data_IF_784414995384
#
_entry.id   IF_784414995384
#
_cell.length_a   1.000
_cell.length_b   1.000
_cell.length_c   1.000
_cell.angle_alpha   90.00
_cell.angle_beta   90.00
_cell.angle_gamma   90.00
#
_symmetry.space_group_name_H-M   'P 1'
#
loop_
_entity.id
_entity.type
_entity.pdbx_description
1 polymer ?
#
# COMPACT_ATOMS: atom_id res chain seq x y z
N UNK A 1 17.00 -10.41 -11.77
CA UNK A 1 16.03 -10.07 -11.48
C UNK A 1 14.53 -10.74 -12.26
N UNK A 2 14.29 -10.50 -13.53
CA UNK A 2 12.99 -12.05 -14.07
C UNK A 2 13.48 -13.17 -14.06
N UNK A 3 14.81 -13.57 -13.63
CA UNK A 3 14.69 -14.98 -13.38
C UNK A 3 14.66 -15.21 -11.95
N UNK A 4 14.83 -14.00 -11.18
CA UNK A 4 14.28 -14.82 -9.60
C UNK A 4 13.01 -14.56 -9.62
N UNK A 5 11.90 -13.87 -9.93
CA UNK A 5 10.73 -14.10 -10.02
C UNK A 5 9.85 -15.39 -10.87
N UNK A 6 10.69 -15.80 -12.03
CA UNK A 6 10.45 -16.93 -12.54
C UNK A 6 10.67 -18.09 -11.78
N UNK A 7 11.76 -17.96 -11.05
CA UNK A 7 11.91 -19.08 -10.22
C UNK A 7 11.15 -19.43 -9.07
N UNK A 8 10.69 -18.74 -8.70
CA UNK A 8 9.45 -18.31 -7.51
C UNK A 8 8.21 -18.75 -7.93
N UNK A 9 7.61 -19.17 -7.69
CA UNK A 9 6.12 -19.82 -8.28
C UNK A 9 5.32 -18.61 -7.06
N UNK A 10 5.16 -17.67 -7.67
CA UNK A 10 4.51 -16.42 -6.45
C UNK A 10 2.95 -17.01 -6.48
N UNK A 11 2.22 -17.02 -5.32
CA UNK A 11 0.41 -16.97 -5.32
C UNK A 11 0.22 -16.10 -6.20
N UNK A 12 -1.03 -16.14 -7.32
CA UNK A 12 -1.50 -15.44 -8.15
C UNK A 12 -3.07 -15.61 -7.90
N UNK A 13 -3.49 -14.03 -7.92
CA UNK A 13 -4.80 -13.59 -7.87
C UNK A 13 -6.02 -14.59 -8.63
N UNK A 14 -7.13 -14.79 -8.04
CA UNK A 14 -8.13 -15.16 -9.33
C UNK A 14 -8.86 -14.08 -9.92
N UNK A 15 -9.60 -14.36 -11.13
CA UNK A 15 -9.92 -13.64 -11.90
C UNK A 15 -10.90 -12.54 -11.60
N UNK A 16 -11.94 -13.46 -10.78
CA UNK A 16 -13.05 -12.30 -9.49
C UNK A 16 -12.38 -11.07 -8.69
N UNK A 17 -11.02 -11.64 -8.70
CA UNK A 17 -10.49 -10.52 -7.75
C UNK A 17 -9.38 -9.63 -8.68
N UNK A 18 -9.00 -9.85 -9.64
CA UNK A 18 -8.43 -8.86 -10.86
C UNK A 18 -9.24 -8.26 -10.97
N UNK A 19 -10.39 -8.52 -11.69
CA UNK A 19 -11.86 -7.88 -12.06
C UNK A 19 -12.13 -6.76 -10.50
N UNK A 20 -12.37 -7.05 -9.29
CA UNK A 20 -12.69 -6.37 -8.82
C UNK A 20 -11.66 -5.30 -8.09
N UNK A 21 -10.17 -5.59 -8.47
CA UNK A 21 -9.09 -4.76 -8.69
C UNK A 21 -9.29 -3.50 -9.56
N UNK A 22 -9.57 -3.81 -10.99
CA UNK A 22 -9.51 -2.87 -12.01
C UNK A 22 -11.10 -2.33 -12.09
N UNK A 23 -11.83 -2.68 -11.56
CA UNK A 23 -13.02 -1.78 -11.72
C UNK A 23 -13.15 -0.64 -10.88
N UNK A 24 -13.88 0.27 -11.84
CA UNK A 24 -13.86 2.03 -11.72
C UNK A 24 -14.40 2.15 -10.08
N UNK A 25 -13.79 3.02 -9.53
CA UNK A 25 -14.03 3.35 -7.85
C UNK A 25 -15.67 3.85 -7.60
N UNK A 26 -16.22 3.60 -6.89
CA UNK A 26 -17.60 3.61 -6.69
C UNK A 26 -17.94 4.65 -5.42
N UNK A 27 -19.02 5.35 -5.55
CA UNK A 27 -19.88 6.34 -4.38
C UNK A 27 -19.58 5.37 -2.95
N UNK A 28 -19.49 3.95 -2.78
CA UNK A 28 -19.50 3.48 -1.65
C UNK A 28 -18.20 3.15 -0.90
N UNK A 29 -16.85 2.93 -1.67
CA UNK A 29 -15.95 2.95 -1.28
C UNK A 29 -15.28 4.48 -0.65
N UNK A 30 -15.94 5.27 -1.67
CA UNK A 30 -15.27 6.73 -1.04
C UNK A 30 -16.01 7.49 0.17
N UNK A 31 -17.65 6.92 0.38
CA UNK A 31 -17.82 7.64 1.49
C UNK A 31 -17.53 6.22 2.73
N UNK A 32 -17.26 4.75 2.32
CA UNK A 32 -16.68 4.18 3.56
C UNK A 32 -15.07 4.90 3.98
N UNK A 33 -13.87 5.41 3.05
CA UNK A 33 -12.78 5.85 3.44
C UNK A 33 -13.26 7.03 4.27
N UNK A 34 -14.16 8.16 3.49
CA UNK A 34 -14.28 9.27 4.29
C UNK A 34 -14.58 9.33 6.18
N UNK A 35 -15.29 7.95 5.90
CA UNK A 35 -15.90 7.93 7.06
C UNK A 35 -15.22 7.44 8.45
N UNK A 36 -14.29 6.18 7.54
CA UNK A 36 -13.01 5.98 8.59
C UNK A 36 -11.99 7.03 8.45
N UNK A 37 -11.74 7.87 8.40
CA UNK A 37 -10.76 8.81 8.08
C UNK A 37 -10.51 9.46 9.88
N UNK A 38 -9.61 9.53 10.38
CA UNK A 38 -9.15 9.14 11.29
C UNK A 38 -9.55 10.63 12.22
N UNK A 39 -10.15 11.29 13.25
CA UNK A 39 -10.40 12.07 13.93
C UNK A 39 -9.28 12.89 14.75
N UNK A 40 -9.22 14.29 15.11
CA UNK A 40 -8.11 15.15 15.68
C UNK A 40 -7.19 15.06 15.24
N UNK A 41 -6.54 14.60 13.97
CA UNK A 41 -5.36 14.85 12.95
C UNK A 41 -4.78 15.79 12.61
N UNK A 42 -4.29 16.44 12.40
CA UNK A 42 -3.32 17.53 11.84
C UNK A 42 -3.71 16.78 10.61
N UNK A 43 -4.31 18.19 9.81
CA UNK A 43 -4.98 18.13 8.47
C UNK A 43 -3.44 17.80 7.23
N UNK A 44 -4.13 17.72 6.52
CA UNK A 44 -3.08 17.61 5.08
C UNK A 44 -2.06 18.71 4.26
N UNK A 45 -1.60 18.49 3.22
CA UNK A 45 -1.58 20.02 2.43
C UNK A 45 -2.06 20.84 1.89
N UNK A 46 -3.39 20.69 1.84
CA UNK A 46 -5.17 20.95 1.68
C UNK A 46 -5.42 21.68 2.86
N UNK A 47 -4.66 21.63 4.09
CA UNK A 47 -5.23 22.15 5.59
C UNK A 47 -6.78 21.88 5.85
N UNK A 48 -7.40 20.94 4.90
CA UNK A 48 -8.70 20.39 5.59
C UNK A 48 -8.53 18.78 6.90
N UNK A 49 -9.03 19.14 8.04
CA UNK A 49 -8.86 17.64 8.78
C UNK A 49 -10.36 17.10 8.45
N UNK A 50 -9.88 15.68 8.92
CA UNK A 50 -10.96 14.64 8.65
C UNK A 50 -12.47 14.57 8.52
N UNK A 51 -12.49 15.58 9.57
CA UNK A 51 -14.15 15.80 10.00
C UNK A 51 -14.57 16.71 8.90
N UNK A 52 -14.27 17.40 8.54
CA UNK A 52 -14.54 18.19 7.06
C UNK A 52 -14.78 17.06 5.84
N UNK A 53 -14.33 16.05 6.30
CA UNK A 53 -14.34 15.43 4.52
C UNK A 53 -15.91 14.82 5.38
N UNK A 54 -15.96 14.33 6.64
CA UNK A 54 -17.08 13.43 7.61
C UNK A 54 -18.23 14.07 7.31
N UNK A 55 -18.00 15.76 7.63
CA UNK A 55 -19.34 16.41 7.30
C UNK A 55 -20.04 16.80 6.03
N UNK A 56 -19.08 17.20 5.21
CA UNK A 56 -19.56 17.86 3.85
C UNK A 56 -19.51 16.18 2.89
N UNK A 57 -19.73 15.59 3.17
CA UNK A 57 -19.51 14.07 2.51
C UNK A 57 -20.54 14.27 1.60
N UNK A 58 -21.43 14.32 1.63
CA UNK A 58 -22.29 14.57 0.25
C UNK A 58 -22.73 14.94 -0.73
N UNK A 59 -21.95 16.62 -0.18
CA UNK A 59 -21.38 17.52 -1.49
C UNK A 59 -20.25 17.00 -2.19
N UNK A 60 -19.26 16.42 -1.24
CA UNK A 60 -17.87 16.13 -1.76
C UNK A 60 -17.77 14.99 -2.29
N UNK A 61 -18.12 13.80 -2.03
CA UNK A 61 -18.47 12.32 -2.76
C UNK A 61 -18.28 12.77 -4.34
N UNK A 62 -19.35 13.45 -4.96
CA UNK A 62 -19.62 13.73 -6.62
C UNK A 62 -18.50 14.03 -6.88
N UNK A 63 -18.01 14.84 -6.32
CA UNK A 63 -16.75 15.76 -7.15
C UNK A 63 -15.59 14.94 -6.76
N UNK A 64 -15.29 14.20 -6.07
CA UNK A 64 -14.17 12.82 -5.61
C UNK A 64 -14.63 12.04 -6.93
N UNK A 65 -15.65 11.84 -7.47
CA UNK A 65 -16.08 10.32 -7.67
C UNK A 65 -15.79 11.17 -9.20
N UNK A 66 -15.93 12.17 -9.38
CA UNK A 66 -15.56 12.91 -10.94
C UNK A 66 -14.32 13.28 -11.31
N UNK A 67 -13.64 13.16 -10.02
CA UNK A 67 -11.67 13.71 -10.33
C UNK A 67 -11.73 11.66 -10.26
N UNK A 68 -11.85 10.99 -9.84
CA UNK A 68 -11.08 9.81 -10.01
C UNK A 68 -11.29 9.17 -11.35
N UNK A 69 -12.51 9.53 -12.08
CA UNK A 69 -12.92 9.05 -13.14
C UNK A 69 -11.58 9.94 -14.31
N UNK A 70 -11.75 11.09 -13.81
CA UNK A 70 -10.71 12.16 -14.53
C UNK A 70 -9.39 11.92 -14.53
N UNK A 71 -8.89 11.18 -13.43
CA UNK A 71 -7.48 10.85 -12.92
C UNK A 71 -7.08 9.50 -13.40
N UNK A 72 -8.26 8.36 -13.57
CA UNK A 72 -8.15 7.37 -14.57
C UNK A 72 -7.60 7.50 -16.09
N UNK A 73 -7.99 8.99 -16.96
CA UNK A 73 -7.51 9.53 -17.74
C UNK A 73 -6.42 10.77 -18.02
N UNK A 74 -6.05 10.70 -16.84
CA UNK A 74 -5.46 12.13 -16.73
C UNK A 74 -3.83 12.19 -15.90
N UNK A 75 -3.92 10.97 -14.69
CA UNK A 75 -3.20 10.64 -14.05
C UNK A 75 -2.28 11.47 -13.51
N UNK A 76 -3.61 12.24 -12.13
CA UNK A 76 -3.05 12.90 -10.47
C UNK A 76 -4.10 12.63 -9.51
N UNK A 77 -2.74 11.65 -9.02
CA UNK A 77 -3.58 11.34 -7.72
C UNK A 77 -3.97 11.97 -6.37
N UNK A 78 -5.12 12.34 -5.93
CA UNK A 78 -5.43 12.70 -4.22
C UNK A 78 -5.12 11.99 -3.43
N UNK A 79 -4.98 12.53 -1.90
CA UNK A 79 -4.56 11.88 -1.08
C UNK A 79 -5.63 10.87 -0.35
N UNK A 80 -6.79 10.82 -0.60
CA UNK A 80 -7.95 10.02 -0.33
C UNK A 80 -7.93 8.73 -1.24
N UNK A 81 -7.16 8.99 -2.41
CA UNK A 81 -7.04 7.64 -3.57
C UNK A 81 -6.06 6.56 -2.62
N UNK A 82 -4.95 7.13 -2.44
CA UNK A 82 -4.27 5.67 -1.87
C UNK A 82 -4.52 5.06 -1.34
N UNK A 83 -5.58 5.48 -0.04
CA UNK A 83 -6.11 4.90 1.05
C UNK A 83 -7.42 3.92 0.48
N UNK A 84 -8.00 3.93 -0.73
CA UNK A 84 -8.80 3.54 -1.59
C UNK A 84 -8.47 2.19 -2.24
N UNK A 85 -6.99 2.57 -2.97
CA UNK A 85 -6.41 1.57 -3.39
C UNK A 85 -5.77 0.25 -2.31
N UNK A 86 -5.11 0.88 -1.33
CA UNK A 86 -4.81 0.16 -0.06
C UNK A 86 -5.90 -0.95 0.24
N UNK A 87 -7.26 0.18 0.45
CA UNK A 87 -8.32 -1.09 1.15
C UNK A 87 -8.50 -2.01 0.07
N UNK A 88 -8.33 -1.65 -1.45
CA UNK A 88 -8.96 -2.45 -2.28
C UNK A 88 -7.54 -3.86 -2.62
N UNK A 89 -6.70 -3.56 -2.11
CA UNK A 89 -5.49 -4.84 -1.86
C UNK A 89 -5.50 -5.35 -0.87
N UNK A 90 -5.93 -4.27 0.36
CA UNK A 90 -6.23 -5.51 1.60
C UNK A 90 -7.20 -6.42 1.65
N UNK A 91 -8.04 -6.41 0.72
CA UNK A 91 -8.76 -7.38 0.41
C UNK A 91 -8.39 -8.70 0.51
N UNK A 92 -7.30 -8.67 -0.08
CA UNK A 92 -6.89 -9.87 -0.99
C UNK A 92 -5.39 -10.34 -0.51
N UNK A 93 -4.85 -9.13 0.50
CA UNK A 93 -3.45 -9.36 0.93
C UNK A 93 -2.70 -11.13 1.84
N UNK A 94 -3.57 -11.41 2.23
CA UNK A 94 -3.37 -12.64 2.68
C UNK A 94 -3.55 -13.75 1.71
N UNK A 95 -4.20 -13.71 0.77
CA UNK A 95 -3.95 -14.41 -0.80
C UNK A 95 -2.13 -14.68 -1.25
N UNK A 96 -2.07 -13.56 -1.07
CA UNK A 96 -0.58 -12.88 -1.85
C UNK A 96 0.57 -12.88 -1.01
N UNK A 97 0.60 -12.96 0.17
CA UNK A 97 1.50 -13.17 1.44
C UNK A 97 1.41 -14.52 2.35
N UNK A 98 2.94 -14.78 2.69
CA UNK A 98 2.95 -16.08 3.32
C UNK A 98 2.10 -15.86 4.34
N UNK A 99 1.63 -17.12 5.37
CA UNK A 99 1.46 -16.90 6.55
C UNK A 99 1.89 -16.02 7.98
N UNK A 100 3.08 -16.18 7.71
CA UNK A 100 3.82 -15.58 8.37
C UNK A 100 4.22 -14.39 8.71
N UNK A 101 3.60 -13.89 7.33
CA UNK A 101 3.69 -12.44 7.49
C UNK A 101 2.80 -11.59 8.23
N UNK A 102 3.33 -10.70 9.26
CA UNK A 102 2.44 -10.33 10.63
C UNK A 102 2.21 -8.93 10.17
N UNK A 103 3.31 -8.15 9.81
CA UNK A 103 3.62 -6.82 9.74
C UNK A 103 2.17 -6.26 8.65
N UNK A 104 1.99 -5.13 8.87
CA UNK A 104 0.88 -4.36 7.88
C UNK A 104 -0.35 -5.08 7.78
N UNK A 105 -0.55 -6.50 8.24
CA UNK A 105 -1.73 -7.24 7.85
C UNK A 105 -3.00 -7.15 8.89
N UNK A 106 -4.28 -6.79 8.18
CA UNK A 106 -5.46 -6.46 8.78
C UNK A 106 -5.55 -7.82 9.68
N UNK A 107 -6.00 -7.22 11.25
CA UNK A 107 -6.47 -8.68 12.29
C UNK A 107 -4.58 -9.47 12.77
N UNK A 108 -3.87 -8.89 12.40
CA UNK A 108 -2.31 -9.67 12.98
C UNK A 108 -1.67 -8.38 13.73
N UNK A 109 -1.04 -9.31 14.58
CA UNK A 109 -0.44 -8.40 16.12
C UNK A 109 1.13 -8.62 15.99
N UNK A 110 1.77 -8.06 16.23
CA UNK A 110 3.28 -8.88 16.80
C UNK A 110 3.87 -9.44 17.52
N UNK A 111 2.60 -9.90 18.59
CA UNK A 111 2.58 -10.69 19.31
C UNK A 111 2.67 -11.94 18.73
N UNK A 112 1.87 -12.17 17.86
CA UNK A 112 2.12 -13.76 16.76
C UNK A 112 3.47 -14.04 16.78
N UNK A 113 4.21 -12.82 16.23
CA UNK A 113 5.84 -13.38 16.14
C UNK A 113 6.54 -13.71 17.31
N UNK A 114 6.11 -13.24 18.10
CA UNK A 114 7.21 -13.46 19.98
C UNK A 114 6.94 -14.59 20.08
N UNK A 115 5.55 -15.40 20.62
CA UNK A 115 4.69 -15.95 20.56
C UNK A 115 5.90 -17.50 19.21
N UNK A 116 5.60 -17.61 18.08
CA UNK A 116 6.34 -18.29 17.33
C UNK A 116 7.74 -18.53 17.35
N UNK A 117 8.66 -17.50 17.88
CA UNK A 117 10.19 -17.68 17.59
C UNK A 117 10.52 -18.37 19.15
N UNK A 118 9.30 -17.75 20.07
CA UNK A 118 9.70 -18.97 21.72
C UNK A 118 8.99 -20.16 21.27
N UNK A 119 8.43 -20.38 20.23
CA UNK A 119 8.03 -21.96 20.41
C UNK A 119 9.41 -22.74 19.07
N UNK A 120 9.44 -21.75 18.16
CA UNK A 120 10.98 -22.49 18.00
C UNK A 120 12.18 -22.76 18.50
N UNK A 121 12.26 -21.55 19.18
CA UNK A 121 13.25 -21.60 20.21
C UNK A 121 12.64 -23.21 20.86
N UNK A 122 11.74 -23.12 21.64
CA UNK A 122 11.27 -24.55 22.63
C UNK A 122 11.46 -25.88 21.71
N UNK A 123 11.04 -25.84 20.56
CA UNK A 123 11.47 -27.05 19.86
C UNK A 123 12.56 -27.10 19.63
N UNK A 124 14.02 -26.18 19.38
CA UNK A 124 14.92 -26.59 18.94
C UNK A 124 15.53 -26.84 20.63
N UNK A 125 15.67 -26.66 21.39
CA UNK A 125 15.86 -26.90 22.67
C UNK A 125 15.74 -28.19 23.12
N UNK A 126 14.43 -28.84 22.83
CA UNK A 126 14.10 -30.44 22.81
C UNK A 126 14.84 -31.23 22.01
N UNK A 127 15.63 -30.75 21.08
CA UNK A 127 16.01 -31.47 19.70
C UNK A 127 17.83 -31.82 19.92
N UNK A 128 18.14 -32.94 20.17
CA UNK A 128 19.34 -33.62 20.85
C UNK A 128 20.29 -33.29 19.66
N UNK A 129 19.84 -32.21 18.61
CA UNK A 129 20.87 -31.73 17.30
C UNK A 129 21.34 -30.46 17.53
N UNK A 130 22.76 -30.12 18.06
CA UNK A 130 22.95 -29.37 18.54
C UNK A 130 23.17 -28.08 17.73
N UNK A 131 23.21 -27.51 16.40
CA UNK A 131 23.91 -26.71 15.76
C UNK A 131 22.57 -25.98 14.78
N UNK A 132 22.10 -24.99 15.63
CA UNK A 132 21.21 -24.31 15.08
C UNK A 132 21.60 -22.53 15.20
N UNK A 133 21.04 -21.93 14.28
CA UNK A 133 21.75 -20.50 14.29
C UNK A 133 20.12 -19.82 13.91
N UNK A 134 19.93 -18.25 14.70
CA UNK A 134 18.88 -17.70 14.93
C UNK A 134 19.62 -16.18 14.02
N UNK A 135 18.72 -15.77 12.95
CA UNK A 135 19.60 -14.99 12.16
C UNK A 135 18.09 -13.93 12.04
N UNK A 136 18.78 -13.00 12.90
CA UNK A 136 18.14 -11.46 12.87
C UNK A 136 18.69 -10.46 11.25
N UNK A 137 17.36 -10.30 10.54
CA UNK A 137 18.00 -9.80 9.48
C UNK A 137 17.32 -8.35 9.90
N UNK A 138 17.82 -6.97 9.40
CA UNK A 138 16.79 -6.00 9.09
C UNK A 138 17.10 -4.89 7.42
N UNK A 139 16.52 -4.35 7.40
CA UNK A 139 16.87 -3.75 6.41
C UNK A 139 16.44 -1.62 6.44
N UNK A 140 17.99 -1.17 6.27
CA UNK A 140 17.84 -0.22 6.43
C UNK A 140 17.16 0.45 5.61
N UNK A 141 15.90 1.53 5.69
CA UNK A 141 15.19 2.31 5.06
C UNK A 141 14.44 1.94 3.82
N UNK A 142 14.15 0.70 3.97
CA UNK A 142 13.11 -0.23 3.22
C UNK A 142 12.42 0.19 2.09
N UNK A 143 11.81 1.23 2.74
CA UNK A 143 10.56 2.32 1.62
C UNK A 143 11.68 3.00 0.77
N UNK A 144 12.77 3.63 0.95
CA UNK A 144 13.31 4.36 -0.12
C UNK A 144 14.39 3.47 -1.09
N UNK A 145 14.89 2.44 -0.47
CA UNK A 145 15.26 1.95 -1.02
C UNK A 145 15.04 0.63 -2.07
N UNK A 146 13.61 0.44 -2.22
CA UNK A 146 12.97 -0.37 -3.33
C UNK A 146 13.40 0.21 -4.28
N UNK A 147 13.86 -0.95 -5.47
CA UNK A 147 13.24 -0.55 -6.64
C UNK A 147 12.47 -0.34 -7.79
N UNK A 148 11.23 0.79 -8.27
CA UNK A 148 10.18 0.78 -8.51
C UNK A 148 10.21 -0.12 -9.78
N UNK A 149 10.93 -0.61 -10.61
CA UNK A 149 10.69 -1.59 -11.77
C UNK A 149 10.75 -3.46 -11.23
N UNK A 150 10.96 -3.44 -10.08
CA UNK A 150 11.03 -4.34 -9.18
C UNK A 150 9.95 -4.82 -8.82
N UNK A 151 9.48 -3.69 -7.58
CA UNK A 151 8.17 -3.74 -7.14
C UNK A 151 6.77 -4.00 -8.24
N UNK A 152 6.31 -3.24 -9.75
CA UNK A 152 6.08 -3.47 -10.47
C UNK A 152 6.05 -4.84 -10.96
N UNK A 153 6.68 -4.91 -11.49
CA UNK A 153 7.11 -7.17 -12.09
C UNK A 153 6.50 -7.43 -11.03
N UNK A 154 6.48 -7.42 -9.55
CA UNK A 154 6.11 -8.21 -8.49
C UNK A 154 4.82 -8.23 -8.24
N UNK A 155 4.33 -7.62 -8.55
CA UNK A 155 3.17 -7.19 -8.79
C UNK A 155 2.33 -8.08 -10.23
N UNK A 156 2.48 -7.22 -10.91
CA UNK A 156 2.60 -8.24 -12.50
C UNK A 156 2.27 -9.97 -12.15
N UNK A 157 3.14 -10.13 -11.45
CA UNK A 157 3.68 -11.87 -11.36
C UNK A 157 2.57 -12.27 -10.33
N UNK A 158 1.94 -11.66 -9.64
CA UNK A 158 0.82 -12.01 -8.15
C UNK A 158 -0.53 -12.24 -9.43
N UNK A 159 -0.41 -11.78 -10.57
CA UNK A 159 -1.71 -11.42 -11.41
C UNK A 159 -2.60 -9.65 -11.74
N UNK A 160 -1.35 -8.98 -10.25
CA UNK A 160 -2.11 -7.34 -10.56
C UNK A 160 -1.66 -6.59 -11.68
N UNK A 161 -2.75 -6.61 -12.55
CA UNK A 161 -2.35 -5.19 -14.24
C UNK A 161 -3.00 -4.52 -14.39
N UNK A 162 -3.43 -3.99 -16.01
CA UNK A 162 -4.24 -3.47 -16.51
C UNK A 162 -4.69 -2.03 -15.53
N UNK A 163 -5.75 -1.22 -15.23
CA UNK A 163 -6.16 -0.25 -14.53
C UNK A 163 -5.33 -0.18 -12.95
N UNK A 164 -5.59 -1.46 -12.38
CA UNK A 164 -5.03 -0.93 -11.07
C UNK A 164 -3.30 -0.58 -10.99
N UNK A 165 -2.70 -1.52 -11.68
CA UNK A 165 -1.22 -1.57 -12.20
C UNK A 165 -0.77 -0.12 -12.68
N UNK A 166 -1.70 0.24 -13.52
CA UNK A 166 -1.54 1.79 -14.63
C UNK A 166 -1.55 2.80 -13.34
N UNK A 167 -2.41 2.91 -12.42
CA UNK A 167 -2.66 3.63 -11.00
C UNK A 167 -1.63 3.91 -10.06
N UNK A 168 -1.45 2.34 -9.77
CA UNK A 168 0.19 2.12 -8.72
C UNK A 168 1.32 3.07 -9.61
N UNK A 169 1.66 2.92 -11.50
CA UNK A 169 2.71 3.17 -12.04
C UNK A 169 2.51 4.92 -11.35
N UNK A 170 1.47 5.34 -12.17
CA UNK A 170 1.56 6.88 -11.47
C UNK A 170 1.84 7.17 -10.70
N UNK A 171 1.72 6.66 -9.54
CA UNK A 171 1.93 7.52 -7.92
C UNK A 171 3.62 7.22 -8.23
N UNK A 172 4.48 6.41 -8.58
CA UNK A 172 5.93 6.65 -9.06
C UNK A 172 6.30 7.00 -9.92
N UNK A 173 5.45 7.65 -11.16
CA UNK A 173 5.83 8.26 -12.25
C UNK A 173 6.57 9.65 -12.13
N UNK A 174 7.20 9.96 -12.08
CA UNK A 174 8.03 11.14 -12.25
C UNK A 174 7.24 11.69 -10.95
N UNK A 175 7.81 11.48 -9.53
CA UNK A 175 7.07 12.34 -8.65
C UNK A 175 7.41 13.70 -8.62
N UNK A 176 7.04 14.55 -8.03
CA UNK A 176 7.75 16.09 -8.09
C UNK A 176 7.20 16.36 -6.73
N UNK A 177 8.27 17.23 -5.86
CA UNK A 177 7.91 17.42 -4.89
C UNK A 177 8.17 19.39 -4.47
N UNK A 178 7.57 19.87 -3.96
CA UNK A 178 8.08 21.33 -3.69
C UNK A 178 8.25 21.65 -2.04
N UNK A 179 8.32 22.40 -2.00
CA UNK A 179 8.84 22.83 -0.31
C UNK A 179 8.07 23.89 -0.05
N UNK A 180 7.37 24.00 1.02
CA UNK A 180 6.34 25.30 1.36
C UNK A 180 7.13 25.75 2.63
N UNK A 181 7.75 27.19 2.01
CA UNK A 181 8.35 27.70 3.42
C UNK A 181 8.01 29.32 3.80
N UNK A 182 7.48 29.23 5.06
CA UNK A 182 6.09 30.37 5.33
C UNK A 182 5.49 30.22 4.83
N UNK A 183 4.78 29.66 4.18
CA UNK A 183 3.49 29.34 3.41
C UNK A 183 3.85 29.97 2.07
N UNK A 184 4.79 30.08 1.38
CA UNK A 184 5.29 29.98 0.45
C UNK A 184 6.05 29.00 -0.35
N UNK A 185 5.16 28.67 -1.79
CA UNK A 185 5.19 27.37 -2.32
C UNK A 185 6.33 27.26 -3.24
N UNK A 186 7.99 26.73 -3.15
CA UNK A 186 8.49 27.11 -3.76
C UNK A 186 8.69 26.50 -4.66
N UNK A 187 9.64 26.64 -6.12
CA UNK A 187 9.35 25.91 -7.19
C UNK A 187 9.79 24.00 -7.07
N UNK A 188 8.83 23.65 -7.99
CA UNK A 188 9.12 21.76 -7.69
C UNK A 188 10.32 21.28 -8.41
N UNK A 189 10.72 20.17 -7.73
CA UNK A 189 12.03 19.32 -8.28
C UNK A 189 11.73 17.98 -8.18
N UNK A 190 12.29 17.20 -9.44
CA UNK A 190 12.04 15.66 -9.43
C UNK A 190 12.24 15.35 -8.13
N UNK A 191 11.60 14.10 -7.48
CA UNK A 191 11.83 13.44 -6.54
C UNK A 191 12.72 11.92 -6.76
N UNK A 192 14.03 12.01 -6.37
CA UNK A 192 14.68 10.85 -7.17
C UNK A 192 14.69 9.40 -6.40
N UNK A 193 14.44 9.71 -5.50
CA UNK A 193 14.15 8.29 -4.23
C UNK A 193 13.42 9.05 -3.04
N UNK A 194 12.47 7.63 -2.29
CA UNK A 194 11.87 8.19 -0.80
C UNK A 194 10.51 9.25 -1.17
N UNK A 195 9.64 8.85 -0.09
CA UNK A 195 8.45 9.81 -0.15
C UNK A 195 8.19 9.53 1.43
#
# INVERSE_FOLDING_TARGET
>A
MEAFLETYKLPRLEQEEIDFLNRPINYEEIETVIKNLPKNKTPGPDGFPGEFYQTFKEEIIPILLKLFQKIETEGKLPNSFYEILANRIQQYIKRIIHHDQVGFIPGMQGWYNICKSVSVIHHINKKRVKNHMILSIDAEKAFDKIQHPFLIKTLQSVGIEDTFLNLINTIYEKPTVNIILNGEKQESFPLRSGT
#
